data_IF_759975116657
#
_entry.id   IF_759975116657
#
_cell.length_a   1.000
_cell.length_b   1.000
_cell.length_c   1.000
_cell.angle_alpha   90.00
_cell.angle_beta   90.00
_cell.angle_gamma   90.00
#
_symmetry.space_group_name_H-M   'P 1'
#
loop_
_entity.id
_entity.type
_entity.pdbx_description
1 polymer ?
#
# COMPACT_ATOMS: atom_id res chain seq x y z
N UNK A 1 22.14 25.27 0.48
CA UNK A 1 22.18 26.34 1.51
C UNK A 1 22.26 25.49 2.70
N UNK A 2 22.72 26.57 4.17
CA UNK A 2 23.08 26.07 5.19
C UNK A 2 21.94 26.22 6.19
N UNK A 3 21.60 25.67 6.98
CA UNK A 3 20.03 25.40 8.20
C UNK A 3 20.95 25.25 9.29
N UNK A 4 20.61 25.32 10.42
CA UNK A 4 20.36 25.02 11.83
C UNK A 4 19.88 24.07 12.39
N UNK A 5 18.39 23.88 11.61
CA UNK A 5 17.14 22.99 11.62
C UNK A 5 18.08 21.49 11.04
N UNK A 6 17.88 20.63 11.75
CA UNK A 6 18.30 19.08 11.43
C UNK A 6 16.87 18.78 10.59
N UNK A 7 16.97 18.25 9.38
CA UNK A 7 16.21 17.59 8.84
C UNK A 7 15.80 16.15 9.15
N UNK A 8 14.49 16.42 9.71
CA UNK A 8 13.89 14.73 10.26
C UNK A 8 12.69 13.99 9.14
N UNK A 9 12.47 12.71 9.56
CA UNK A 9 11.31 12.00 8.74
C UNK A 9 9.75 12.54 8.84
N UNK A 10 9.48 12.94 7.86
CA UNK A 10 8.42 13.57 7.57
C UNK A 10 8.23 15.73 7.31
N UNK A 11 9.64 15.81 7.03
CA UNK A 11 9.45 17.30 6.83
C UNK A 11 9.61 17.50 5.14
N UNK A 12 9.38 16.85 4.57
CA UNK A 12 8.91 17.20 3.08
C UNK A 12 7.46 17.87 3.22
N UNK A 13 7.03 18.52 1.72
CA UNK A 13 5.45 18.72 1.97
C UNK A 13 5.08 17.78 0.51
N UNK A 14 6.03 16.63 -0.12
CA UNK A 14 5.13 15.44 -1.33
C UNK A 14 6.70 15.42 -2.22
N UNK A 15 5.94 14.28 -3.02
CA UNK A 15 7.33 14.32 -3.96
C UNK A 15 6.41 14.23 -5.24
N UNK A 16 7.56 14.95 -6.03
CA UNK A 16 7.28 15.28 -7.57
C UNK A 16 7.92 14.21 -8.21
N UNK A 17 6.89 13.37 -9.34
CA UNK A 17 7.46 12.02 -10.29
C UNK A 17 7.24 12.81 -11.52
N UNK A 18 8.47 11.93 -12.22
CA UNK A 18 8.26 11.28 -13.48
C UNK A 18 8.38 10.52 -14.22
N UNK A 19 7.51 10.25 -14.50
CA UNK A 19 7.43 8.38 -14.87
C UNK A 19 7.25 7.84 -16.34
N UNK A 20 8.11 7.47 -16.74
CA UNK A 20 7.67 6.90 -18.20
C UNK A 20 7.64 5.69 -18.40
N UNK A 21 6.34 5.50 -18.85
CA UNK A 21 5.44 4.55 -19.01
C UNK A 21 5.71 3.73 -20.47
N UNK A 22 5.88 2.72 -20.49
CA UNK A 22 6.06 2.15 -22.09
C UNK A 22 5.60 1.08 -22.72
N UNK A 23 5.54 1.25 -23.98
CA UNK A 23 4.90 0.07 -24.87
C UNK A 23 3.47 0.23 -24.38
N UNK A 24 2.81 1.30 -25.08
CA UNK A 24 1.38 1.33 -24.60
C UNK A 24 0.54 0.68 -25.55
N UNK A 25 -0.15 -0.38 -24.70
CA UNK A 25 -1.36 -1.46 -25.67
C UNK A 25 -2.86 -0.96 -25.61
N UNK A 26 -3.73 -1.51 -26.67
CA UNK A 26 -4.91 -1.90 -25.90
C UNK A 26 -5.42 -3.36 -25.56
N UNK A 27 -6.89 -3.49 -25.01
CA UNK A 27 -7.48 -4.22 -24.04
C UNK A 27 -6.91 -5.77 -24.95
N UNK A 28 -6.44 -5.83 -26.11
CA UNK A 28 -6.10 -7.03 -26.51
C UNK A 28 -4.87 -7.08 -26.81
N UNK A 29 -3.89 -6.13 -26.65
CA UNK A 29 -2.20 -5.82 -26.26
C UNK A 29 -2.08 -5.74 -27.54
N UNK A 30 -2.77 -5.19 -28.26
CA UNK A 30 -2.12 -4.55 -29.80
C UNK A 30 -1.50 -3.26 -29.31
N UNK A 31 -0.35 -2.77 -30.13
CA UNK A 31 0.50 -1.33 -30.09
C UNK A 31 -0.44 -0.03 -29.91
N UNK A 32 -0.70 0.99 -29.05
CA UNK A 32 -1.38 1.97 -29.90
C UNK A 32 -0.64 3.27 -29.83
N UNK A 33 -0.47 3.92 -30.84
CA UNK A 33 0.43 5.79 -30.96
C UNK A 33 0.08 6.29 -29.80
N UNK A 34 1.12 7.36 -29.51
CA UNK A 34 1.27 8.14 -28.62
C UNK A 34 0.45 9.42 -28.57
N UNK A 35 -0.90 9.46 -29.43
CA UNK A 35 -1.96 10.53 -29.96
C UNK A 35 -2.71 9.96 -29.02
N UNK A 36 -3.36 8.31 -29.05
CA UNK A 36 -4.32 7.76 -28.98
C UNK A 36 -4.17 7.47 -27.07
N UNK A 37 -2.71 7.00 -27.33
CA UNK A 37 -2.38 6.96 -25.55
C UNK A 37 -2.63 8.20 -24.23
N UNK A 38 -2.16 9.17 -24.77
CA UNK A 38 -2.48 10.47 -24.24
C UNK A 38 -3.67 10.36 -24.29
N UNK A 39 -4.24 10.40 -25.46
CA UNK A 39 -5.95 10.96 -25.35
C UNK A 39 -6.87 9.76 -24.22
N UNK A 40 -6.38 8.48 -24.24
CA UNK A 40 -6.82 7.89 -23.08
C UNK A 40 -6.74 8.21 -21.82
N UNK A 41 -5.25 8.62 -21.19
CA UNK A 41 -5.01 8.81 -20.40
C UNK A 41 -5.45 10.38 -19.85
N UNK A 42 -5.65 10.90 -21.11
CA UNK A 42 -6.37 12.44 -20.93
C UNK A 42 -7.81 12.37 -20.17
N UNK A 43 -8.90 11.15 -20.87
CA UNK A 43 -9.70 10.40 -20.06
C UNK A 43 -10.06 10.07 -19.41
N UNK A 44 -9.59 9.45 -18.80
CA UNK A 44 -9.03 8.31 -17.55
C UNK A 44 -9.31 9.45 -16.17
N UNK A 45 -8.25 10.36 -16.27
CA UNK A 45 -8.19 11.55 -15.56
C UNK A 45 -9.65 12.20 -15.29
N UNK A 46 -9.82 12.58 -16.74
CA UNK A 46 -11.23 13.48 -16.37
C UNK A 46 -12.56 13.15 -16.30
N UNK A 47 -12.56 11.54 -15.82
CA UNK A 47 -13.40 10.87 -15.70
C UNK A 47 -13.55 10.80 -14.12
N UNK A 48 -11.96 10.29 -13.93
CA UNK A 48 -11.82 9.92 -12.78
C UNK A 48 -12.23 11.36 -11.53
N UNK A 49 -11.81 12.68 -11.94
CA UNK A 49 -12.32 14.01 -11.64
C UNK A 49 -13.26 14.39 -11.09
N UNK A 50 -14.01 14.10 -12.80
CA UNK A 50 -15.39 14.42 -12.47
C UNK A 50 -16.06 13.14 -11.20
N UNK A 51 -16.05 11.70 -11.36
CA UNK A 51 -16.34 11.17 -9.97
C UNK A 51 -16.10 11.72 -8.85
N UNK A 52 -15.05 12.14 -8.40
CA UNK A 52 -14.64 12.50 -7.29
C UNK A 52 -14.66 14.00 -6.98
N UNK A 53 -15.06 15.23 -7.87
CA UNK A 53 -15.00 16.35 -7.88
C UNK A 53 -14.02 16.97 -7.85
N UNK A 54 -12.97 16.25 -7.97
CA UNK A 54 -11.59 16.98 -7.65
C UNK A 54 -10.39 15.69 -8.49
N UNK A 55 -9.62 16.37 -8.93
CA UNK A 55 -7.78 16.01 -9.51
C UNK A 55 -7.81 14.78 -8.37
N UNK A 56 -8.04 13.55 -7.86
CA UNK A 56 -8.11 12.92 -6.75
C UNK A 56 -8.16 11.11 -7.39
N UNK A 57 -7.35 10.65 -6.49
CA UNK A 57 -7.83 8.91 -6.46
C UNK A 57 -7.59 8.04 -5.32
N UNK A 58 -8.61 7.36 -5.54
CA UNK A 58 -8.54 6.55 -3.94
C UNK A 58 -7.29 6.32 -3.74
N UNK A 59 -6.89 6.22 -1.97
CA UNK A 59 -6.30 5.99 -1.30
C UNK A 59 -5.50 4.88 -0.77
N UNK A 60 -5.75 3.77 -1.92
CA UNK A 60 -5.37 2.41 -1.72
C UNK A 60 -4.02 2.30 -1.01
N UNK A 61 -3.73 1.25 0.17
CA UNK A 61 -2.73 1.09 0.26
C UNK A 61 -2.26 -0.65 -0.78
N UNK A 62 -0.79 0.21 -1.39
CA UNK A 62 -0.83 -0.90 -2.47
C UNK A 62 -0.05 -2.01 -1.81
N UNK A 63 0.15 -2.88 -3.17
CA UNK A 63 1.07 -4.41 -2.78
C UNK A 63 2.54 -4.24 -1.88
N UNK A 64 2.95 -3.59 -2.24
CA UNK A 64 4.43 -2.99 -2.11
C UNK A 64 4.29 -3.44 -0.10
N UNK A 65 3.23 -2.71 0.24
CA UNK A 65 2.89 -3.07 1.74
C UNK A 65 2.68 -4.31 2.27
N UNK A 66 2.22 -4.98 1.53
CA UNK A 66 1.78 -6.38 2.10
C UNK A 66 3.01 -7.18 1.88
N UNK A 67 3.73 -7.14 0.65
CA UNK A 67 4.71 -7.69 -0.24
C UNK A 67 4.05 -8.43 -1.19
N UNK A 68 4.93 -8.03 -2.39
CA UNK A 68 3.81 -7.55 -3.71
C UNK A 68 3.87 -8.79 -3.84
N UNK A 69 5.18 -9.90 -4.30
CA UNK A 69 4.60 -11.28 -4.88
C UNK A 69 4.69 -12.28 -3.97
N UNK A 70 4.98 -11.47 -2.49
CA UNK A 70 4.77 -12.84 -1.23
C UNK A 70 3.73 -11.65 -0.12
N UNK A 71 2.37 -11.85 -0.24
CA UNK A 71 1.59 -11.15 0.71
C UNK A 71 1.73 -11.48 2.06
N UNK A 72 2.88 -11.86 2.55
CA UNK A 72 3.31 -12.60 4.04
C UNK A 72 3.40 -11.56 5.24
N UNK A 73 3.44 -10.32 5.15
CA UNK A 73 3.41 -9.38 5.84
C UNK A 73 2.14 -8.82 7.11
N UNK A 74 1.06 -8.50 6.09
CA UNK A 74 0.14 -9.02 7.56
C UNK A 74 -0.19 -10.16 8.06
N UNK A 75 -0.36 -11.27 7.35
CA UNK A 75 0.07 -12.99 8.08
C UNK A 75 0.84 -13.14 9.24
N UNK A 76 1.90 -12.03 8.81
CA UNK A 76 2.82 -12.28 10.59
C UNK A 76 2.55 -11.34 11.46
N UNK A 77 1.93 -10.42 10.58
CA UNK A 77 1.42 -9.30 12.11
C UNK A 77 0.30 -9.83 12.36
N UNK A 78 -0.95 -10.53 12.01
CA UNK A 78 -2.14 -11.41 12.62
C UNK A 78 -1.29 -12.18 13.62
N UNK A 79 -0.06 -12.98 13.15
CA UNK A 79 0.40 -14.22 14.26
C UNK A 79 0.81 -13.09 15.44
N UNK A 80 1.94 -12.30 15.29
CA UNK A 80 2.28 -11.24 16.58
C UNK A 80 1.07 -10.70 17.12
N UNK A 81 -0.06 -10.12 16.75
CA UNK A 81 -1.14 -10.38 17.74
C UNK A 81 -1.63 -10.55 18.56
N UNK A 82 -1.52 -12.56 18.13
CA UNK A 82 -2.31 -13.30 18.33
C UNK A 82 -1.07 -13.94 19.72
N UNK A 83 -0.01 -13.01 19.92
CA UNK A 83 1.11 -13.53 20.55
C UNK A 83 1.68 -15.20 20.17
N UNK A 84 1.56 -15.26 18.91
CA UNK A 84 1.90 -16.79 18.18
C UNK A 84 3.36 -16.71 17.12
N UNK A 85 4.74 -16.53 18.36
CA UNK A 85 5.67 -16.35 17.53
C UNK A 85 6.22 -17.47 16.88
N UNK A 86 6.48 -18.65 17.03
CA UNK A 86 6.16 -19.45 16.24
C UNK A 86 5.66 -19.33 14.70
N UNK A 87 4.37 -19.17 14.77
CA UNK A 87 3.63 -18.88 13.50
C UNK A 87 4.36 -17.99 12.59
N UNK A 88 4.57 -17.07 13.23
CA UNK A 88 5.17 -15.92 12.58
C UNK A 88 6.57 -15.95 12.34
N UNK A 89 7.45 -16.40 12.61
CA UNK A 89 8.28 -17.15 12.04
C UNK A 89 8.49 -18.19 10.94
N UNK A 90 7.37 -18.81 11.40
CA UNK A 90 7.23 -19.91 10.30
C UNK A 90 6.53 -19.27 8.88
N UNK A 91 5.68 -18.45 8.74
CA UNK A 91 4.54 -17.77 7.70
C UNK A 91 5.87 -16.81 7.22
N UNK A 92 7.23 -16.29 7.70
CA UNK A 92 8.35 -15.51 7.45
C UNK A 92 9.29 -16.17 6.60
N UNK A 93 9.21 -17.29 7.10
CA UNK A 93 10.36 -18.13 6.43
C UNK A 93 10.04 -19.05 5.20
N UNK A 94 8.50 -19.93 6.02
CA UNK A 94 7.82 -20.77 4.68
C UNK A 94 7.13 -20.08 3.62
N UNK A 95 6.17 -18.96 3.88
CA UNK A 95 5.26 -18.64 2.97
C UNK A 95 5.76 -18.47 1.27
N UNK A 96 4.94 -19.44 0.57
CA UNK A 96 5.44 -19.34 -0.67
C UNK A 96 5.05 -17.98 -1.30
N UNK A 97 6.28 -17.60 -2.38
CA UNK A 97 5.86 -16.52 -3.05
C UNK A 97 6.09 -16.67 -4.51
N UNK A 98 4.72 -16.04 -4.99
CA UNK A 98 4.56 -15.84 -7.15
C UNK A 98 6.04 -15.43 -7.45
N UNK A 99 6.35 -16.25 -8.25
CA UNK A 99 6.86 -15.74 -9.31
C UNK A 99 8.68 -15.95 -8.63
N UNK A 100 8.96 -16.54 -8.07
CA UNK A 100 10.23 -16.57 -6.57
C UNK A 100 10.91 -17.24 -7.41
N UNK A 101 12.59 -16.77 -7.30
CA UNK A 101 13.24 -17.81 -8.09
C UNK A 101 13.61 -19.24 -7.59
N UNK A 102 14.09 -20.17 -8.14
CA UNK A 102 14.33 -21.53 -7.81
C UNK A 102 14.99 -21.53 -6.53
N UNK A 103 15.89 -21.10 -6.06
CA UNK A 103 16.49 -20.79 -4.90
C UNK A 103 16.13 -20.34 -3.74
N UNK A 104 15.01 -19.44 -3.68
CA UNK A 104 14.10 -18.74 -2.54
C UNK A 104 13.06 -19.85 -2.72
N UNK A 105 12.41 -20.49 -3.67
CA UNK A 105 11.44 -21.75 -3.54
C UNK A 105 11.66 -22.80 -3.01
N UNK A 106 12.65 -23.81 -3.28
CA UNK A 106 13.91 -24.51 -2.84
C UNK A 106 14.09 -24.22 -1.50
N UNK A 107 14.47 -23.21 -0.75
CA UNK A 107 14.83 -22.47 0.50
C UNK A 107 13.45 -22.62 1.09
N UNK A 108 12.84 -22.18 0.81
CA UNK A 108 11.45 -22.28 1.26
C UNK A 108 10.37 -23.62 1.48
N UNK A 109 10.30 -24.41 0.18
CA UNK A 109 10.46 -26.04 0.53
C UNK A 109 10.54 -26.80 1.49
N UNK A 110 12.33 -26.42 1.14
CA UNK A 110 13.17 -27.06 2.71
C UNK A 110 12.51 -26.65 4.05
N UNK A 111 12.45 -25.62 4.51
CA UNK A 111 11.82 -24.84 5.88
C UNK A 111 10.29 -25.69 5.99
N UNK A 112 9.52 -25.93 5.31
CA UNK A 112 8.19 -26.40 5.38
C UNK A 112 8.25 -27.91 5.69
N UNK A 113 9.03 -28.33 5.03
CA UNK A 113 9.21 -29.90 5.05
C UNK A 113 9.68 -30.43 6.34
N UNK A 114 10.82 -29.46 6.78
CA UNK A 114 11.45 -30.43 7.87
C UNK A 114 11.94 -29.49 8.85
N UNK A 115 11.01 -28.22 8.79
CA UNK A 115 11.68 -27.03 9.89
C UNK A 115 13.07 -26.84 10.70
N UNK A 116 14.10 -27.41 9.95
CA UNK A 116 15.88 -27.68 10.46
C UNK A 116 16.23 -26.54 10.14
N UNK A 117 16.63 -25.47 10.86
CA UNK A 117 17.57 -24.03 10.64
C UNK A 117 18.47 -24.63 10.38
N UNK A 118 19.69 -25.70 10.92
CA UNK A 118 21.12 -25.80 9.82
C UNK A 118 21.03 -26.42 8.30
N UNK A 119 20.22 -26.87 8.02
CA UNK A 119 19.90 -27.44 6.90
C UNK A 119 19.10 -25.75 5.74
N UNK A 120 18.26 -25.55 6.46
CA UNK A 120 18.03 -24.19 5.93
C UNK A 120 18.72 -23.29 5.43
N UNK A 121 20.12 -23.08 6.49
CA UNK A 121 21.24 -22.20 6.54
C UNK A 121 22.41 -22.30 5.46
N UNK A 122 22.42 -23.94 4.74
CA UNK A 122 22.93 -24.32 3.71
C UNK A 122 22.77 -23.94 2.60
N UNK A 123 21.65 -23.82 2.27
CA UNK A 123 20.88 -23.23 0.80
C UNK A 123 20.54 -22.35 0.87
N UNK A 124 19.99 -21.65 1.79
CA UNK A 124 19.09 -20.14 1.84
C UNK A 124 20.02 -18.83 1.17
N UNK A 125 19.51 -18.45 0.27
CA UNK A 125 20.63 -17.32 -0.74
C UNK A 125 21.05 -16.18 0.21
N UNK A 126 21.87 -15.63 -0.30
CA UNK A 126 22.78 -14.45 0.65
C UNK A 126 21.60 -13.39 0.61
N UNK A 127 21.56 -13.14 -0.26
CA UNK A 127 20.36 -11.54 -0.34
C UNK A 127 19.06 -11.57 0.84
N UNK A 128 18.75 -12.86 1.25
CA UNK A 128 17.59 -13.19 2.32
C UNK A 128 18.31 -13.02 3.68
N UNK A 129 18.76 -11.55 4.01
CA UNK A 129 19.35 -11.67 5.40
C UNK A 129 18.37 -11.89 6.37
N UNK A 130 16.77 -11.25 6.22
CA UNK A 130 16.41 -11.25 7.75
C UNK A 130 15.78 -12.76 7.87
N UNK A 131 15.54 -13.67 7.01
CA UNK A 131 15.01 -14.83 7.31
C UNK A 131 16.43 -15.44 7.71
N UNK A 132 18.12 -15.18 7.45
CA UNK A 132 18.92 -15.89 8.04
C UNK A 132 19.11 -15.67 9.09
N UNK A 133 18.90 -14.52 9.86
CA UNK A 133 18.95 -13.82 11.01
C UNK A 133 18.09 -14.75 11.92
N UNK A 134 16.75 -14.74 11.26
CA UNK A 134 15.41 -15.75 12.18
C UNK A 134 16.32 -17.48 12.26
N UNK A 135 16.62 -17.90 10.90
CA UNK A 135 17.06 -19.26 11.21
C UNK A 135 18.47 -19.45 12.19
N UNK A 136 19.32 -18.27 12.57
CA UNK A 136 20.83 -18.14 12.88
C UNK A 136 20.27 -18.10 14.60
N UNK A 137 18.98 -17.31 15.14
CA UNK A 137 18.52 -17.43 16.47
C UNK A 137 17.83 -18.61 16.96
N UNK A 138 17.14 -19.06 15.85
CA UNK A 138 16.90 -20.58 16.05
C UNK A 138 17.74 -21.81 16.35
N UNK A 139 19.04 -21.98 15.57
CA UNK A 139 19.71 -22.64 15.56
C UNK A 139 20.63 -22.42 17.09
N UNK A 140 20.70 -21.47 17.57
CA UNK A 140 21.31 -21.16 18.86
C UNK A 140 20.67 -21.23 19.89
N UNK A 141 19.61 -20.85 19.78
CA UNK A 141 17.85 -21.14 20.50
C UNK A 141 16.95 -21.95 20.25
N UNK A 142 17.28 -23.16 20.22
CA UNK A 142 15.73 -23.94 19.61
C UNK A 142 14.50 -23.25 20.69
N UNK A 143 13.23 -23.45 19.94
CA UNK A 143 12.08 -22.87 20.59
C UNK A 143 11.59 -21.23 21.32
N UNK A 144 12.69 -20.89 21.12
CA UNK A 144 12.78 -19.39 21.67
C UNK A 144 12.41 -18.72 20.22
N UNK A 145 11.31 -18.61 19.93
CA UNK A 145 10.33 -17.81 18.70
C UNK A 145 10.28 -16.70 18.32
N UNK A 146 10.65 -16.21 20.00
CA UNK A 146 10.37 -14.60 20.36
C UNK A 146 11.42 -13.55 19.79
N UNK A 147 12.90 -14.40 20.19
CA UNK A 147 13.57 -13.66 20.02
C UNK A 147 14.65 -14.39 18.60
N UNK A 148 13.59 -15.01 17.85
CA UNK A 148 14.13 -15.20 16.37
C UNK A 148 13.39 -14.24 15.78
N UNK A 149 11.73 -14.20 16.00
CA UNK A 149 11.49 -12.99 15.39
C UNK A 149 12.20 -11.33 16.08
N UNK A 150 12.76 -11.36 16.93
CA UNK A 150 12.90 -10.01 17.30
C UNK A 150 14.38 -9.89 16.84
N UNK A 151 14.67 -10.61 16.17
CA UNK A 151 15.90 -10.71 15.06
C UNK A 151 15.72 -9.73 14.02
N UNK A 152 14.31 -9.33 13.58
CA UNK A 152 14.18 -8.72 12.66
C UNK A 152 14.18 -7.01 13.03
N UNK A 153 14.72 -6.16 11.92
CA UNK A 153 14.72 -4.70 11.73
C UNK A 153 13.45 -4.29 12.80
N UNK A 154 13.58 -3.21 13.73
CA UNK A 154 12.39 -2.69 14.66
C UNK A 154 11.32 -2.46 13.30
N UNK A 155 11.73 -1.28 12.35
CA UNK A 155 10.87 -0.96 11.21
C UNK A 155 10.22 -2.26 10.87
N UNK A 156 10.97 -3.52 10.32
CA UNK A 156 10.18 -4.16 9.22
C UNK A 156 9.13 -5.02 10.43
N UNK A 157 9.09 -5.15 11.99
CA UNK A 157 8.26 -5.90 12.76
C UNK A 157 6.70 -4.95 13.35
N UNK A 158 7.09 -3.93 13.43
CA UNK A 158 6.42 -2.01 12.86
C UNK A 158 5.42 -2.11 11.46
N UNK A 159 6.23 -2.73 10.84
CA UNK A 159 5.55 -2.49 9.00
C UNK A 159 4.50 -4.35 8.93
N UNK A 160 4.62 -5.33 10.24
CA UNK A 160 3.63 -6.59 10.07
C UNK A 160 2.34 -5.94 10.59
N UNK A 161 2.35 -5.38 12.08
CA UNK A 161 1.14 -4.62 12.35
C UNK A 161 0.44 -3.61 11.42
N UNK A 162 1.16 -2.77 11.20
CA UNK A 162 0.55 -1.75 10.07
C UNK A 162 -0.03 -2.11 9.05
N UNK A 163 0.74 -3.40 8.20
CA UNK A 163 0.33 -3.82 7.02
C UNK A 163 -1.08 -4.60 7.29
N UNK A 164 -1.68 -5.34 8.77
CA UNK A 164 -2.95 -5.89 9.06
C UNK A 164 -3.69 -5.17 9.24
N UNK A 165 -3.10 -3.99 9.81
CA UNK A 165 -4.54 -2.95 9.79
C UNK A 165 -4.67 -2.19 8.37
N UNK A 166 -3.88 -2.15 7.70
CA UNK A 166 -4.11 -1.98 6.18
C UNK A 166 -5.13 -2.46 5.41
N UNK A 167 -5.12 -4.05 6.01
CA UNK A 167 -6.23 -5.03 5.48
C UNK A 167 -7.72 -3.97 5.71
N UNK A 168 -8.12 -3.87 6.83
CA UNK A 168 -9.21 -3.04 6.74
C UNK A 168 -9.67 -1.58 6.11
N UNK A 169 -8.70 -0.92 6.36
CA UNK A 169 -8.46 0.27 5.45
C UNK A 169 -8.99 -0.28 4.19
N UNK A 170 -8.28 -0.85 3.44
CA UNK A 170 -8.57 -0.91 1.67
C UNK A 170 -9.96 -1.72 1.78
N UNK A 171 -10.56 -2.62 2.94
CA UNK A 171 -11.85 -3.06 2.33
C UNK A 171 -12.63 -2.29 2.50
N UNK A 172 -12.30 -1.08 4.10
CA UNK A 172 -13.67 0.25 4.15
C UNK A 172 -13.31 0.66 2.87
N UNK A 173 -12.21 1.11 2.22
CA UNK A 173 -12.23 1.86 0.82
C UNK A 173 -13.09 1.30 0.03
N UNK A 174 -12.98 0.01 -0.70
CA UNK A 174 -14.02 -0.92 -1.11
C UNK A 174 -15.13 -0.62 -0.90
N UNK A 175 -15.97 -1.26 0.40
CA UNK A 175 -17.37 -1.41 0.49
C UNK A 175 -17.65 0.13 0.32
N UNK A 176 -17.10 1.15 0.59
CA UNK A 176 -17.47 2.67 0.39
C UNK A 176 -17.59 3.17 -1.42
N UNK A 177 -16.95 2.80 -1.82
CA UNK A 177 -17.18 2.75 -3.24
C UNK A 177 -17.77 1.89 -3.65
N UNK A 178 -18.34 0.60 -3.62
CA UNK A 178 -19.85 -0.37 -4.12
C UNK A 178 -20.67 -0.27 -3.67
N UNK A 179 -20.55 1.04 -2.35
CA UNK A 179 -22.12 1.53 -2.00
C UNK A 179 -22.15 3.15 -2.32
N UNK A 180 -21.45 3.21 -3.40
CA UNK A 180 -21.27 5.06 -3.71
C UNK A 180 -20.97 6.13 -3.00
N UNK A 181 -21.12 5.54 -2.25
CA UNK A 181 -20.38 7.19 -1.14
C UNK A 181 -19.00 7.38 -1.66
N UNK A 182 -18.85 8.63 -1.41
CA UNK A 182 -18.29 9.91 -2.05
C UNK A 182 -17.01 9.44 -1.30
N UNK A 183 -15.99 9.79 -1.81
CA UNK A 183 -14.62 9.53 -1.16
C UNK A 183 -14.14 11.33 -0.81
N UNK A 184 -14.62 11.50 -1.40
CA UNK A 184 -14.09 13.64 -1.04
C UNK A 184 -15.23 14.43 -0.59
N UNK A 185 -16.70 14.00 -0.54
CA UNK A 185 -17.54 14.26 0.22
C UNK A 185 -17.97 13.80 0.99
N UNK A 186 -17.89 14.38 2.29
CA UNK A 186 -18.48 13.63 3.75
C UNK A 186 -20.15 13.63 3.93
N UNK A 187 -20.49 12.30 4.11
CA UNK A 187 -21.77 11.72 4.35
C UNK A 187 -21.75 12.23 5.74
N UNK A 188 -23.63 12.25 6.39
CA UNK A 188 -23.64 11.96 7.80
C UNK A 188 -22.71 10.85 8.77
N UNK A 189 -22.22 11.36 9.67
CA UNK A 189 -21.68 9.81 10.30
C UNK A 189 -20.47 9.47 9.78
N UNK A 190 -19.89 10.44 8.64
CA UNK A 190 -18.34 10.12 8.58
C UNK A 190 -17.65 11.14 9.37
N UNK A 191 -16.29 10.38 9.87
CA UNK A 191 -15.32 11.04 10.68
C UNK A 191 -14.14 12.13 9.46
N UNK A 192 -14.45 13.34 9.54
CA UNK A 192 -13.44 14.47 8.78
C UNK A 192 -11.89 14.77 9.57
N UNK A 193 -10.61 14.99 9.06
CA UNK A 193 -9.93 15.45 9.35
C UNK A 193 -8.83 16.36 8.78
N UNK A 194 -8.65 17.49 9.55
CA UNK A 194 -7.72 18.91 9.01
C UNK A 194 -6.67 18.42 8.47
N UNK A 195 -6.25 18.71 7.15
CA UNK A 195 -5.12 18.53 6.38
C UNK A 195 -4.31 19.99 6.27
N UNK A 196 -2.70 19.18 6.50
CA UNK A 196 -1.73 20.18 7.10
C UNK A 196 -1.32 20.38 5.93
N UNK A 197 -0.21 21.86 6.17
CA UNK A 197 -0.18 21.92 4.52
C UNK A 197 1.21 21.11 3.99
N UNK A 198 1.55 20.11 4.65
CA UNK A 198 2.31 18.99 3.91
C UNK A 198 1.36 18.05 3.46
N UNK A 199 0.24 17.86 3.53
CA UNK A 199 -1.31 17.27 3.36
C UNK A 199 -1.23 16.09 3.92
N UNK A 200 -0.80 15.88 5.10
CA UNK A 200 -1.19 14.95 6.00
C UNK A 200 -1.94 15.01 6.76
N UNK A 201 -2.96 14.29 7.46
CA UNK A 201 -4.34 14.55 8.25
C UNK A 201 -3.61 14.83 9.52
N UNK A 202 -4.47 15.77 10.42
CA UNK A 202 -4.54 16.02 12.17
C UNK A 202 -5.62 14.94 12.85
N UNK A 203 -5.33 13.69 13.32
CA UNK A 203 -5.95 12.74 13.99
C UNK A 203 -6.36 13.26 15.13
N UNK A 204 -5.72 14.58 15.53
CA UNK A 204 -6.09 14.71 16.65
C UNK A 204 -7.30 15.93 16.85
N UNK A 205 -7.55 16.41 15.70
CA UNK A 205 -8.42 16.90 15.32
C UNK A 205 -9.79 16.83 14.85
N UNK A 206 -9.49 15.27 14.70
CA UNK A 206 -11.20 15.15 13.86
C UNK A 206 -12.50 14.81 14.43
N UNK A 207 -13.55 14.99 13.42
CA UNK A 207 -14.68 15.76 13.84
C UNK A 207 -15.97 14.79 13.25
N UNK A 208 -16.85 14.01 13.90
CA UNK A 208 -18.08 13.46 13.34
C UNK A 208 -18.36 14.62 12.35
N UNK A 209 -18.99 14.45 11.10
CA UNK A 209 -20.22 14.94 10.19
C UNK A 209 -21.45 14.90 10.80
N UNK A 210 -22.27 15.65 11.42
CA UNK A 210 -23.94 15.83 11.70
C UNK A 210 -24.39 16.97 10.78
N UNK A 211 -25.58 16.62 11.15
CA UNK A 211 -26.50 17.87 10.05
C UNK A 211 -26.10 19.19 10.41
N UNK A 212 -25.84 19.65 11.28
CA UNK A 212 -25.39 20.77 12.08
C UNK A 212 -24.01 21.46 11.24
N UNK A 213 -23.17 21.03 10.17
CA UNK A 213 -21.95 20.98 10.18
C UNK A 213 -21.59 20.46 8.71
N UNK A 214 -22.76 19.31 7.96
CA UNK A 214 -22.01 18.95 6.88
C UNK A 214 -21.80 19.68 5.65
N UNK A 215 -22.49 21.08 5.46
CA UNK A 215 -22.54 21.84 4.47
C UNK A 215 -20.33 22.60 4.41
N UNK A 216 -20.61 22.73 6.02
CA UNK A 216 -19.27 23.25 5.85
C UNK A 216 -18.27 22.17 5.56
N UNK A 217 -18.25 20.98 6.46
CA UNK A 217 -17.75 20.16 6.09
C UNK A 217 -17.33 19.48 4.51
N UNK A 218 -18.41 19.39 3.78
CA UNK A 218 -18.33 19.40 2.45
C UNK A 218 -17.47 20.32 1.43
N UNK A 219 -17.94 21.81 1.69
CA UNK A 219 -17.20 22.75 1.01
C UNK A 219 -15.91 22.63 1.72
N UNK A 220 -15.17 22.23 2.83
CA UNK A 220 -13.78 22.27 3.29
C UNK A 220 -12.64 20.91 2.62
N UNK A 221 -13.83 19.78 2.92
CA UNK A 221 -13.12 18.94 1.98
C UNK A 221 -12.69 18.75 0.41
N UNK A 222 -13.91 19.45 0.03
CA UNK A 222 -13.81 20.17 -1.66
C UNK A 222 -12.36 21.25 -1.97
N UNK A 223 -12.08 22.02 -0.86
CA UNK A 223 -11.20 23.25 -0.86
C UNK A 223 -9.89 21.88 -0.35
N UNK A 224 -9.98 20.97 -0.07
CA UNK A 224 -8.43 19.91 0.13
C UNK A 224 -8.38 20.57 1.31
N UNK A 225 -9.01 21.06 2.31
CA UNK A 225 -8.77 21.57 3.89
C UNK A 225 -8.96 20.40 5.06
N UNK A 226 -10.37 19.41 4.54
CA UNK A 226 -10.92 18.45 5.24
C UNK A 226 -10.19 17.17 4.66
N UNK A 227 -10.46 16.20 5.40
CA UNK A 227 -10.27 14.61 4.26
C UNK A 227 -11.41 13.87 5.05
N UNK A 228 -12.07 13.49 4.25
CA UNK A 228 -12.88 12.31 4.87
C UNK A 228 -12.01 11.04 4.88
N UNK A 229 -12.05 10.30 6.44
CA UNK A 229 -10.83 9.27 6.42
C UNK A 229 -11.47 7.89 6.43
N UNK A 230 -10.76 6.96 6.46
CA UNK A 230 -10.49 5.44 6.80
C UNK A 230 -9.87 4.92 8.04
N UNK A 231 -10.90 3.82 8.64
CA UNK A 231 -10.01 3.52 9.66
C UNK A 231 -8.26 1.98 9.32
N UNK A 232 -7.73 2.61 10.51
CA UNK A 232 -6.84 1.50 10.63
C UNK A 232 -7.04 0.97 12.20
N UNK A 233 -7.11 0.32 12.38
CA UNK A 233 -7.80 -0.51 13.55
C UNK A 233 -6.67 -0.32 14.33
N UNK A 234 -7.74 -0.54 15.96
CA UNK A 234 -6.67 -0.81 16.98
C UNK A 234 -7.50 -0.52 18.09
N UNK A 235 -6.97 -0.72 19.41
CA UNK A 235 -7.74 -0.97 20.58
C UNK A 235 -8.21 0.42 21.29
N UNK A 236 -7.80 1.47 20.58
CA UNK A 236 -8.84 2.46 20.81
C UNK A 236 -9.39 3.47 19.64
N UNK A 237 -9.34 2.86 18.34
CA UNK A 237 -9.88 3.16 17.16
C UNK A 237 -10.91 3.94 16.97
N UNK A 238 -11.23 5.28 16.28
CA UNK A 238 -12.59 5.83 16.26
C UNK A 238 -12.84 5.27 14.91
N UNK A 239 -14.52 5.00 14.78
CA UNK A 239 -15.12 4.74 13.48
C UNK A 239 -16.36 5.54 13.44
N UNK A 240 -16.49 5.61 12.33
CA UNK A 240 -17.47 6.48 11.95
C UNK A 240 -19.20 5.90 11.86
N UNK A 241 -20.44 6.55 12.23
CA UNK A 241 -21.19 6.31 12.16
C UNK A 241 -21.96 6.22 11.10
N UNK A 242 -23.41 5.87 11.79
CA UNK A 242 -24.22 5.46 10.14
C UNK A 242 -24.26 4.53 8.85
N UNK A 243 -24.41 4.66 7.81
CA UNK A 243 -23.80 4.16 6.65
C UNK A 243 -22.42 4.04 6.74
N UNK A 244 -21.27 5.52 6.84
CA UNK A 244 -19.90 5.19 6.84
C UNK A 244 -19.42 3.95 7.89
N UNK A 245 -20.48 4.20 9.28
CA UNK A 245 -19.73 3.27 10.15
C UNK A 245 -20.10 2.07 9.74
N UNK A 246 -21.29 1.58 9.15
CA UNK A 246 -21.71 0.27 8.97
C UNK A 246 -20.91 -0.44 8.03
N UNK A 247 -20.03 0.53 7.25
CA UNK A 247 -19.20 0.37 5.98
C UNK A 247 -17.53 -0.38 6.80
N UNK A 248 -17.36 0.25 7.60
CA UNK A 248 -16.02 0.54 8.06
C UNK A 248 -15.91 -0.83 9.37
N UNK A 249 -17.06 -1.12 10.09
CA UNK A 249 -17.50 -2.55 10.93
C UNK A 249 -17.25 -3.65 9.46
N UNK A 250 -17.90 -3.58 8.39
CA UNK A 250 -18.19 -4.86 7.81
C UNK A 250 -16.74 -4.83 7.47
N UNK A 251 -15.77 -4.08 6.95
CA UNK A 251 -14.32 -4.31 6.71
C UNK A 251 -13.83 -4.75 7.77
N UNK A 252 -14.42 -4.83 8.81
CA UNK A 252 -13.42 -5.72 10.17
C UNK A 252 -13.48 -6.47 10.08
N UNK A 253 -14.99 -7.07 9.76
CA UNK A 253 -15.17 -8.68 9.90
C UNK A 253 -14.95 -9.03 8.97
N UNK A 254 -14.60 -8.48 7.52
CA UNK A 254 -14.52 -9.11 6.42
C UNK A 254 -13.04 -9.47 6.73
N UNK A 255 -11.83 -8.89 7.21
CA UNK A 255 -10.86 -9.35 7.20
C UNK A 255 -10.71 -9.61 8.65
N UNK A 256 -11.25 -10.56 9.51
CA UNK A 256 -11.57 -11.18 10.93
C UNK A 256 -10.66 -10.61 11.90
N UNK A 257 -10.91 -9.17 12.31
CA UNK A 257 -9.81 -8.50 12.77
C UNK A 257 -10.97 -7.79 14.58
N UNK A 258 -12.51 -8.03 13.85
CA UNK A 258 -13.28 -7.39 15.20
C UNK A 258 -12.66 -8.08 16.77
N UNK A 259 -11.87 -9.16 16.65
CA UNK A 259 -11.77 -9.84 18.53
C UNK A 259 -10.13 -9.42 18.46
N UNK A 260 -9.40 -8.99 17.26
CA UNK A 260 -7.83 -9.16 17.67
C UNK A 260 -7.66 -7.88 18.42
N UNK A 261 -6.65 -8.58 19.62
CA UNK A 261 -5.94 -7.35 20.46
C UNK A 261 -5.14 -6.97 19.88
N UNK A 262 -4.96 -5.60 20.31
CA UNK A 262 -3.89 -4.73 19.41
C UNK A 262 -2.64 -4.62 20.52
N UNK A 263 -2.76 -4.92 21.78
CA UNK A 263 -1.75 -5.03 23.00
C UNK A 263 -0.84 -6.11 22.18
N UNK A 264 0.40 -5.79 21.94
CA UNK A 264 1.73 -6.76 21.88
C UNK A 264 2.53 -6.82 23.56
N UNK A 265 2.27 -7.46 24.73
CA UNK A 265 3.06 -7.48 25.30
C UNK A 265 4.35 -8.06 25.44
N UNK A 266 4.96 -8.41 24.71
CA UNK A 266 6.12 -8.90 25.07
C UNK A 266 6.93 -8.31 24.18
N UNK A 267 6.18 -7.19 23.31
CA UNK A 267 6.89 -6.75 22.27
C UNK A 267 6.00 -5.13 22.34
N UNK A 268 6.00 -4.13 23.36
CA UNK A 268 5.15 -2.87 23.64
C UNK A 268 5.22 -2.17 22.72
N UNK A 269 6.30 -2.00 21.83
CA UNK A 269 5.89 -1.07 20.64
C UNK A 269 5.08 -1.47 19.42
N UNK A 270 5.23 -2.57 19.86
CA UNK A 270 4.00 -3.25 18.23
C UNK A 270 2.78 -2.97 19.07
N UNK A 271 2.25 -2.63 19.88
CA UNK A 271 0.69 -2.12 20.37
C UNK A 271 0.32 -0.80 19.82
N UNK A 272 -1.05 -1.03 19.07
CA UNK A 272 -1.27 0.18 18.61
C UNK A 272 -2.43 0.11 19.36
N UNK A 273 -2.93 1.35 19.05
CA UNK A 273 -4.39 2.39 19.48
C UNK A 273 -5.34 2.90 18.56
N UNK A 274 -4.72 1.54 17.06
CA UNK A 274 -5.19 2.36 15.86
C UNK A 274 -5.40 4.12 15.47
N UNK A 275 -6.05 4.27 14.24
CA UNK A 275 -5.55 5.48 13.87
C UNK A 275 -6.55 5.68 12.24
N UNK A 276 -6.48 6.99 11.93
CA UNK A 276 -7.37 6.98 10.66
C UNK A 276 -6.40 7.51 9.57
N UNK A 277 -7.06 6.93 8.22
CA UNK A 277 -6.13 7.90 6.79
C UNK A 277 -7.40 8.25 5.82
N UNK A 278 -6.74 9.25 4.92
CA UNK A 278 -7.32 9.90 4.42
C UNK A 278 -7.92 8.77 3.45
N UNK A 279 -9.38 8.22 2.91
CA UNK A 279 -9.62 7.46 2.04
C UNK A 279 -9.36 8.17 0.28
N UNK A 280 -8.83 9.75 0.18
CA UNK A 280 -8.39 10.02 -0.94
C UNK A 280 -7.29 10.61 -0.90
N UNK A 281 -6.73 10.80 -2.41
CA UNK A 281 -5.17 11.69 -3.01
C UNK A 281 -5.42 12.76 -3.22
N UNK A 282 -5.37 14.08 -3.54
CA UNK A 282 -5.20 15.16 -4.51
C UNK A 282 -3.82 15.09 -4.70
N UNK A 283 -3.68 15.11 -6.34
CA UNK A 283 -2.42 15.22 -7.26
C UNK A 283 -2.74 16.81 -7.59
N UNK A 284 -1.54 16.95 -8.09
CA UNK A 284 -1.00 18.33 -8.63
C UNK A 284 -0.28 18.20 -9.78
N UNK A 285 -0.14 19.26 -10.53
CA UNK A 285 0.56 19.49 -11.57
C UNK A 285 0.77 18.15 -12.87
N UNK A 286 -0.12 18.04 -12.86
CA UNK A 286 -0.30 16.23 -13.74
C UNK A 286 0.19 17.18 -15.54
N UNK A 287 0.89 16.31 -15.75
CA UNK A 287 0.57 16.36 -17.52
C UNK A 287 1.18 15.38 -18.23
N UNK A 288 0.93 14.75 -19.44
CA UNK A 288 1.31 13.60 -20.12
C UNK A 288 1.81 13.89 -21.22
N UNK A 289 3.10 13.52 -21.74
CA UNK A 289 3.29 13.72 -23.14
C UNK A 289 4.42 12.36 -23.74
N UNK A 290 4.26 12.45 -24.90
CA UNK A 290 4.98 10.91 -25.55
C UNK A 290 6.18 11.40 -25.72
N UNK A 291 7.05 9.82 -24.96
CA UNK A 291 8.47 10.15 -24.61
C UNK A 291 9.13 9.74 -25.53
N UNK A 292 10.60 10.13 -25.62
CA UNK A 292 10.96 9.73 -26.95
C UNK A 292 11.71 7.95 -26.72
N UNK A 293 11.76 7.39 -27.75
CA UNK A 293 12.46 6.10 -27.98
C UNK A 293 13.68 6.00 -26.78
N UNK A 294 13.76 4.58 -26.38
CA UNK A 294 14.97 4.50 -25.59
C UNK A 294 16.07 3.49 -26.93
N UNK A 295 17.36 3.70 -26.17
CA UNK A 295 18.14 3.61 -27.41
C UNK A 295 18.78 2.01 -26.58
N UNK A 296 18.39 1.39 -27.25
CA UNK A 296 18.93 -0.38 -26.93
C UNK A 296 19.90 -0.52 -25.58
N UNK A 297 21.15 0.20 -25.55
CA UNK A 297 21.59 -0.58 -24.42
C UNK A 297 21.12 0.11 -22.80
N UNK A 298 19.53 0.76 -22.69
CA UNK A 298 19.25 0.75 -21.65
C UNK A 298 17.78 -0.08 -21.40
N UNK A 299 17.30 -1.23 -21.98
CA UNK A 299 16.53 -2.26 -21.67
C UNK A 299 16.63 -2.73 -20.84
N UNK A 300 15.71 -3.02 -19.77
CA UNK A 300 15.65 -4.35 -18.80
C UNK A 300 15.45 -5.70 -19.40
N UNK A 301 15.95 -6.62 -19.05
CA UNK A 301 16.06 -8.25 -19.53
C UNK A 301 14.39 -8.72 -19.43
N UNK A 302 13.83 -8.07 -18.96
CA UNK A 302 12.61 -8.13 -19.05
C UNK A 302 11.87 -8.13 -20.03
N UNK A 303 12.53 -6.66 -20.85
CA UNK A 303 11.84 -6.16 -21.63
C UNK A 303 11.82 -6.78 -23.10
N UNK A 304 13.50 -7.17 -23.09
CA UNK A 304 13.98 -7.67 -24.16
C UNK A 304 13.05 -9.40 -24.14
N UNK A 305 12.71 -10.06 -23.29
CA UNK A 305 11.84 -11.24 -23.21
C UNK A 305 10.81 -10.92 -23.79
N UNK A 306 9.92 -9.80 -23.83
CA UNK A 306 9.01 -9.65 -24.67
C UNK A 306 7.58 -9.47 -23.37
N UNK A 307 6.64 -9.10 -24.05
CA UNK A 307 5.39 -9.75 -22.95
C UNK A 307 4.87 -10.82 -23.24
N UNK A 308 4.40 -11.58 -21.58
CA UNK A 308 4.40 -12.47 -21.11
C UNK A 308 2.75 -12.77 -21.20
N UNK A 309 2.39 -14.12 -21.22
CA UNK A 309 0.97 -14.08 -20.93
C UNK A 309 0.56 -13.64 -19.38
N UNK A 310 -0.87 -12.61 -20.33
CA UNK A 310 -1.42 -12.02 -19.16
C UNK A 310 -1.22 -10.43 -19.27
N UNK A 311 0.09 -10.44 -19.68
CA UNK A 311 0.75 -8.99 -19.68
C UNK A 311 -0.06 -7.80 -20.79
N UNK A 312 -0.36 -6.17 -20.61
CA UNK A 312 -0.67 -5.39 -21.30
C UNK A 312 0.48 -4.47 -21.75
N UNK A 313 0.80 -5.05 -22.35
CA UNK A 313 1.82 -4.08 -23.27
C UNK A 313 2.56 -4.76 -24.59
N UNK A 314 2.82 -3.81 -25.51
CA UNK A 314 3.81 -3.95 -26.70
C UNK A 314 4.88 -3.63 -27.04
N UNK A 315 5.94 -3.98 -27.32
CA UNK A 315 7.09 -3.29 -27.36
C UNK A 315 7.38 -1.91 -28.79
N UNK A 316 6.53 -2.45 -29.68
CA UNK A 316 5.97 -0.85 -30.43
C UNK A 316 4.71 -0.11 -30.47
N UNK A 317 4.85 -0.27 -29.04
CA UNK A 317 3.79 0.48 -28.60
C UNK A 317 4.37 1.62 -28.01
N UNK A 318 3.72 3.06 -28.31
CA UNK A 318 4.25 4.52 -27.72
C UNK A 318 4.48 4.48 -26.18
N UNK A 319 5.43 5.21 -26.01
CA UNK A 319 5.92 5.24 -24.64
C UNK A 319 5.07 7.18 -23.92
N UNK A 320 5.09 7.20 -22.88
CA UNK A 320 4.52 8.44 -22.07
C UNK A 320 5.29 8.60 -21.12
N UNK A 321 5.85 9.65 -20.85
CA UNK A 321 6.19 10.28 -19.92
C UNK A 321 5.01 11.70 -19.09
N UNK A 322 4.71 10.79 -17.75
CA UNK A 322 3.83 11.42 -16.64
C UNK A 322 4.71 11.74 -15.85
N UNK A 323 4.16 13.09 -15.51
CA UNK A 323 4.59 14.11 -14.48
C UNK A 323 3.05 14.94 -13.40
N UNK A 324 3.45 14.53 -12.23
CA UNK A 324 2.37 14.71 -11.19
C UNK A 324 3.38 14.75 -9.72
N UNK A 325 2.49 15.68 -8.91
CA UNK A 325 3.05 16.04 -7.48
C UNK A 325 2.08 15.37 -6.36
N UNK A 326 2.31 14.77 -5.48
CA UNK A 326 1.51 13.55 -4.87
C UNK A 326 2.33 14.22 -2.83
N UNK A 327 1.61 14.42 -2.11
CA UNK A 327 1.68 14.55 -1.03
C UNK A 327 2.61 13.17 0.22
N UNK A 328 3.11 13.56 1.18
CA UNK A 328 3.86 12.30 2.24
C UNK A 328 2.91 10.96 2.01
N UNK A 329 3.77 9.50 2.11
CA UNK A 329 2.55 8.83 2.37
C UNK A 329 1.71 8.47 1.45
N UNK A 330 1.63 8.62 0.38
CA UNK A 330 1.13 7.81 -0.92
C UNK A 330 1.93 7.44 -1.50
N UNK A 331 1.70 6.41 -2.50
CA UNK A 331 2.08 5.90 -3.26
C UNK A 331 1.48 6.07 -4.95
N UNK A 332 2.78 5.84 -5.46
CA UNK A 332 2.53 6.60 -6.95
C UNK A 332 2.23 5.47 -7.96
N UNK A 333 2.60 4.32 -7.60
CA UNK A 333 1.98 3.23 -7.79
C UNK A 333 -0.02 2.98 -8.23
N UNK A 334 -0.73 3.61 -7.29
CA UNK A 334 -1.49 4.10 -6.69
C UNK A 334 -2.02 4.16 -7.75
N UNK A 335 -1.64 5.76 -8.47
CA UNK A 335 -2.11 6.91 -9.00
C UNK A 335 -1.70 6.01 -10.69
N UNK A 336 -0.78 5.62 -10.53
CA UNK A 336 -0.65 4.85 -12.08
C UNK A 336 -1.43 3.83 -12.35
N UNK A 337 -1.60 2.67 -11.40
CA UNK A 337 -2.72 1.60 -11.57
C UNK A 337 -3.97 2.50 -11.72
N UNK A 338 -4.59 3.47 -11.47
CA UNK A 338 -5.79 4.12 -11.91
C UNK A 338 -5.50 4.68 -13.75
N UNK A 339 -4.74 5.11 -13.81
CA UNK A 339 -4.39 6.09 -15.27
C UNK A 339 -4.07 4.73 -16.37
N UNK A 340 -3.48 3.54 -15.40
CA UNK A 340 -2.24 2.35 -17.12
C UNK A 340 -3.83 1.33 -17.21
N UNK A 341 -4.56 1.33 -15.77
CA UNK A 341 -5.43 -0.04 -15.79
C UNK A 341 -4.51 -1.01 -15.57
N UNK A 342 -3.80 -1.29 -15.44
CA UNK A 342 -2.84 -2.62 -15.28
C UNK A 342 -3.49 -3.64 -14.42
N UNK A 343 -2.60 -5.36 -14.68
CA UNK A 343 -3.07 -6.04 -13.65
C UNK A 343 -2.28 -6.18 -12.39
N UNK A 344 -2.39 -5.39 -11.17
CA UNK A 344 -1.42 -5.83 -10.16
C UNK A 344 -0.18 -6.47 -9.84
N UNK A 345 -0.41 -7.40 -10.88
CA UNK A 345 0.72 -8.16 -10.49
C UNK A 345 2.41 -7.48 -11.92
N UNK A 346 2.10 -6.77 -12.56
CA UNK A 346 3.05 -5.99 -13.19
C UNK A 346 3.84 -4.83 -12.50
N UNK A 347 3.88 -4.81 -11.52
CA UNK A 347 4.56 -3.69 -10.47
C UNK A 347 5.68 -4.39 -9.81
#
# INVERSE_FOLDING_TARGET
GRTHQKIGMGDHDGNRFTITVRGCSDSDGNPIDGKEAMRRVNEIRSRMSQRMSADAFPNWIGPQRFGATRPVTPEVGRAVVEDDYERACDLYLGMEGQNSSEDVAAFRAKWRETRDPQGCLEIIPRYLGYERGILESLLKNPEDWLRAYKSLPHSLQLLTIHSLQSLTFNHALAARLAADVSLIEPVIGDLVAPVQGNGRIDVSKMAYVSESNLERCKRNCQLGRLSVTGPLPGDSASFAKGLPGELEQQAIEDTGLSDVNWMVPRIPRLTSSGTRRPLSVLFQSFSVEEAPDISDSSLSERWEQGPLEGDLWHPDGASLKLKFTLPPGTYATVLMRELMRSPLDHY
#
